data_IF_547606844136
#
_entry.id   IF_547606844136
#
_cell.length_a   1.000
_cell.length_b   1.000
_cell.length_c   1.000
_cell.angle_alpha   90.00
_cell.angle_beta   90.00
_cell.angle_gamma   90.00
#
_symmetry.space_group_name_H-M   'P 1'
#
loop_
_entity.id
_entity.type
_entity.pdbx_description
1 polymer ?
#
# COMPACT_ATOMS: atom_id res chain seq x y z
N UNK A 1 -35.07 14.34 8.24
CA UNK A 1 -34.67 15.24 7.49
C UNK A 1 -33.62 14.50 7.01
N UNK A 2 -34.02 14.61 5.57
CA UNK A 2 -32.70 14.09 4.72
C UNK A 2 -31.70 15.09 4.17
N UNK A 3 -30.74 15.56 4.53
CA UNK A 3 -29.79 16.47 3.92
C UNK A 3 -29.54 16.46 2.15
N UNK A 4 -30.47 17.45 1.23
CA UNK A 4 -29.74 17.86 -0.04
C UNK A 4 -28.47 17.91 -0.12
N UNK A 5 -27.73 16.80 -0.05
CA UNK A 5 -26.35 17.00 0.47
C UNK A 5 -25.73 16.40 -1.32
N UNK A 6 -26.79 15.59 -2.10
CA UNK A 6 -26.81 14.72 -3.23
C UNK A 6 -26.26 15.33 -4.24
N UNK A 7 -26.62 16.69 -4.66
CA UNK A 7 -26.37 17.22 -5.93
C UNK A 7 -24.79 17.78 -5.99
N UNK A 8 -24.56 18.40 -4.78
CA UNK A 8 -23.01 18.91 -4.33
C UNK A 8 -22.31 17.86 -4.99
N UNK A 9 -22.21 16.93 -4.47
CA UNK A 9 -21.64 15.55 -4.61
C UNK A 9 -21.11 14.89 -5.81
N UNK A 10 -21.99 14.94 -6.72
CA UNK A 10 -22.48 14.31 -8.01
C UNK A 10 -21.24 15.24 -8.91
N UNK A 11 -21.44 16.47 -8.78
CA UNK A 11 -20.58 17.51 -9.76
C UNK A 11 -19.21 17.57 -9.17
N UNK A 12 -18.85 16.97 -8.10
CA UNK A 12 -17.18 16.76 -7.54
C UNK A 12 -16.98 15.62 -7.99
N UNK A 13 -17.67 14.25 -8.06
CA UNK A 13 -17.03 13.05 -8.58
C UNK A 13 -17.33 13.10 -10.35
N UNK A 14 -17.41 13.80 -10.96
CA UNK A 14 -17.41 14.33 -12.37
C UNK A 14 -16.34 15.32 -12.22
N UNK A 15 -16.05 16.22 -11.72
CA UNK A 15 -14.50 16.63 -11.91
C UNK A 15 -13.26 15.70 -11.17
N UNK A 16 -13.69 14.88 -10.27
CA UNK A 16 -12.55 13.46 -10.24
C UNK A 16 -12.19 12.82 -11.29
N UNK A 17 -13.51 12.30 -12.32
CA UNK A 17 -13.00 11.32 -13.14
C UNK A 17 -12.42 12.38 -14.41
N UNK A 18 -13.06 13.87 -14.48
CA UNK A 18 -12.25 14.68 -15.47
C UNK A 18 -10.93 14.59 -15.19
N UNK A 19 -10.11 14.55 -14.46
CA UNK A 19 -8.84 15.29 -13.42
C UNK A 19 -8.06 13.94 -14.09
N UNK A 20 -8.75 12.28 -13.75
CA UNK A 20 -8.22 11.17 -13.74
C UNK A 20 -8.11 11.22 -15.54
N UNK A 21 -8.88 11.42 -15.97
CA UNK A 21 -8.80 11.25 -17.44
C UNK A 21 -7.93 11.99 -18.16
N UNK A 22 -8.07 13.26 -17.57
CA UNK A 22 -6.94 13.92 -18.26
C UNK A 22 -5.14 13.44 -18.02
N UNK A 23 -4.92 12.88 -16.18
CA UNK A 23 -3.97 12.29 -15.99
C UNK A 23 -3.58 11.34 -16.92
N UNK A 24 -4.13 10.30 -17.15
CA UNK A 24 -4.42 9.18 -18.32
C UNK A 24 -3.33 9.47 -19.13
N UNK A 25 -4.06 10.31 -20.20
CA UNK A 25 -3.46 11.06 -20.93
C UNK A 25 -2.17 11.38 -21.21
N UNK A 26 -1.81 12.30 -20.10
CA UNK A 26 -0.97 13.36 -20.05
C UNK A 26 0.45 12.23 -19.23
N UNK A 27 0.23 11.16 -18.67
CA UNK A 27 1.01 10.24 -17.82
C UNK A 27 1.16 9.32 -19.49
N UNK A 28 0.77 8.59 -20.10
CA UNK A 28 1.05 7.65 -21.33
C UNK A 28 1.48 8.61 -22.23
N UNK A 29 1.48 10.36 -22.56
CA UNK A 29 2.38 10.98 -23.46
C UNK A 29 3.59 10.97 -23.03
N UNK A 30 4.11 10.72 -21.48
CA UNK A 30 5.16 11.34 -21.43
C UNK A 30 6.36 10.08 -20.48
N UNK A 31 5.55 8.36 -20.91
CA UNK A 31 6.40 7.57 -20.54
C UNK A 31 7.16 7.18 -21.93
N UNK A 32 8.51 7.82 -21.25
CA UNK A 32 9.73 7.74 -22.49
C UNK A 32 10.29 6.55 -22.34
N UNK A 33 10.00 5.53 -21.25
CA UNK A 33 10.55 4.04 -21.23
C UNK A 33 9.37 3.15 -20.65
N UNK A 34 9.82 2.23 -20.86
CA UNK A 34 8.83 0.97 -20.26
C UNK A 34 8.64 0.64 -18.55
N UNK A 35 9.96 1.29 -17.71
CA UNK A 35 9.81 1.11 -16.50
C UNK A 35 9.08 2.59 -15.99
N UNK A 36 9.08 3.41 -16.53
CA UNK A 36 8.00 4.76 -16.96
C UNK A 36 7.06 4.47 -16.85
N UNK A 37 6.48 3.77 -17.87
CA UNK A 37 5.55 2.95 -18.41
C UNK A 37 4.56 2.70 -17.15
N UNK A 38 5.20 1.59 -16.66
CA UNK A 38 4.77 0.36 -15.75
C UNK A 38 4.84 1.69 -14.73
N UNK A 39 5.92 2.09 -13.46
CA UNK A 39 5.60 3.35 -12.90
C UNK A 39 4.19 3.85 -12.86
N UNK A 40 3.78 4.78 -14.09
CA UNK A 40 2.54 5.74 -14.50
C UNK A 40 1.77 4.36 -14.31
N UNK A 41 1.52 3.40 -14.75
CA UNK A 41 0.20 3.13 -14.82
C UNK A 41 -0.06 2.18 -13.86
N UNK A 42 0.78 1.76 -12.81
CA UNK A 42 0.36 1.87 -11.08
C UNK A 42 -0.20 2.87 -10.64
N UNK A 43 0.60 4.05 -10.67
CA UNK A 43 0.12 5.38 -10.32
C UNK A 43 -1.29 5.65 -10.46
N UNK A 44 -1.58 5.18 -12.08
CA UNK A 44 -3.15 5.65 -12.35
C UNK A 44 -3.82 4.40 -12.24
N UNK A 45 -3.35 3.03 -12.20
CA UNK A 45 -4.65 1.82 -11.27
C UNK A 45 -5.10 2.79 -9.76
N UNK A 46 -3.88 3.13 -9.09
CA UNK A 46 -4.29 3.58 -7.51
C UNK A 46 -5.17 4.43 -7.56
N UNK A 47 -5.00 5.56 -8.58
CA UNK A 47 -6.16 6.57 -8.60
C UNK A 47 -7.35 6.35 -9.08
N UNK A 48 -7.25 5.44 -10.10
CA UNK A 48 -8.58 4.68 -10.35
C UNK A 48 -9.20 3.85 -8.76
N UNK A 49 -8.72 3.11 -8.81
CA UNK A 49 -9.21 2.48 -7.14
C UNK A 49 -9.12 3.49 -6.34
N UNK A 50 -8.68 5.03 -6.20
CA UNK A 50 -9.11 5.66 -4.72
C UNK A 50 -10.31 6.23 -5.07
N UNK A 51 -10.45 6.66 -6.60
CA UNK A 51 -11.50 7.25 -6.70
C UNK A 51 -13.13 6.20 -7.01
N UNK A 52 -12.72 5.07 -7.05
CA UNK A 52 -13.76 4.04 -7.14
C UNK A 52 -14.16 3.99 -5.39
N UNK A 53 -13.48 3.83 -4.61
CA UNK A 53 -13.73 3.66 -3.00
C UNK A 53 -14.36 4.85 -2.64
N UNK A 54 -14.16 6.00 -2.84
CA UNK A 54 -14.90 7.36 -2.90
C UNK A 54 -16.23 7.68 -3.32
N UNK A 55 -16.70 6.83 -4.83
CA UNK A 55 -18.22 6.79 -5.20
C UNK A 55 -18.66 5.89 -4.29
N UNK A 56 -18.06 4.83 -4.21
CA UNK A 56 -18.71 3.67 -3.39
C UNK A 56 -18.84 3.83 -1.85
N UNK A 57 -18.18 4.83 -1.08
CA UNK A 57 -18.28 4.85 -0.02
C UNK A 57 -17.96 4.20 1.01
N UNK A 58 -17.63 4.82 2.04
CA UNK A 58 -16.68 3.71 3.54
C UNK A 58 -17.53 2.57 3.57
N UNK A 59 -18.64 2.82 3.62
CA UNK A 59 -19.61 1.64 4.56
C UNK A 59 -19.50 0.05 3.09
N UNK A 60 -19.47 1.03 1.95
CA UNK A 60 -19.84 -0.76 1.14
C UNK A 60 -18.48 -1.16 0.89
N UNK A 61 -17.78 -0.61 0.84
CA UNK A 61 -15.95 -1.05 0.69
C UNK A 61 -15.64 -1.96 2.11
N UNK A 62 -16.12 -1.41 3.20
CA UNK A 62 -16.15 -2.03 4.51
C UNK A 62 -17.44 -3.38 4.47
N UNK A 63 -17.91 -3.44 4.13
CA UNK A 63 -19.55 -4.59 4.13
C UNK A 63 -18.78 -6.05 2.70
N UNK A 64 -18.17 -5.22 2.07
CA UNK A 64 -17.41 -5.74 1.01
C UNK A 64 -15.77 -6.37 1.13
N UNK A 65 -15.25 -5.55 2.40
CA UNK A 65 -14.19 -6.05 2.70
C UNK A 65 -14.06 -7.16 3.86
N UNK A 66 -14.95 -6.99 4.50
CA UNK A 66 -15.19 -7.43 5.62
C UNK A 66 -14.58 -6.92 6.95
N UNK A 67 -14.47 -7.19 8.25
CA UNK A 67 -13.93 -6.68 9.55
C UNK A 67 -12.44 -7.42 9.75
N UNK A 68 -11.73 -6.64 10.61
CA UNK A 68 -10.08 -7.47 11.00
C UNK A 68 -10.49 -8.76 11.02
N UNK A 69 -9.25 -9.59 10.51
CA UNK A 69 -9.19 -11.13 10.62
C UNK A 69 -8.44 -11.21 11.95
N UNK A 70 -9.54 -11.63 12.95
CA UNK A 70 -9.37 -11.73 13.95
C UNK A 70 -9.56 -13.41 14.36
N UNK A 71 -8.85 -14.25 15.11
CA UNK A 71 -9.66 -15.51 15.74
C UNK A 71 -9.33 -16.73 14.79
N UNK A 72 -10.05 -17.65 14.48
CA UNK A 72 -10.21 -18.94 14.18
C UNK A 72 -9.56 -18.93 12.44
N UNK A 73 -8.62 -20.15 12.43
CA UNK A 73 -8.19 -20.04 11.22
C UNK A 73 -9.04 -20.11 9.84
N UNK A 74 -9.71 -20.85 10.06
CA UNK A 74 -11.12 -20.76 8.68
C UNK A 74 -11.61 -19.79 8.07
N UNK A 75 -12.22 -19.03 9.69
CA UNK A 75 -12.94 -17.46 9.09
C UNK A 75 -11.85 -16.86 9.09
N UNK A 76 -10.53 -17.04 9.03
CA UNK A 76 -9.40 -15.83 8.60
C UNK A 76 -9.43 -16.07 7.36
N UNK A 77 -9.18 -17.42 7.01
CA UNK A 77 -8.86 -17.63 5.41
C UNK A 77 -10.22 -17.42 4.41
N UNK A 78 -11.39 -17.91 5.03
CA UNK A 78 -12.58 -16.86 4.29
C UNK A 78 -12.37 -15.85 4.13
N UNK A 79 -11.78 -15.04 4.71
CA UNK A 79 -12.22 -13.41 4.71
C UNK A 79 -11.20 -13.33 4.40
N UNK A 80 -9.90 -14.03 3.85
CA UNK A 80 -8.91 -13.46 2.82
C UNK A 80 -9.02 -14.07 1.61
N UNK A 81 -9.96 -14.94 1.34
CA UNK A 81 -10.50 -15.48 0.12
C UNK A 81 -11.57 -14.43 -0.33
N UNK A 82 -12.60 -13.87 0.53
CA UNK A 82 -13.38 -12.62 -0.28
C UNK A 82 -12.73 -11.55 -0.64
N UNK A 83 -11.84 -11.28 0.28
CA UNK A 83 -10.88 -10.49 0.01
C UNK A 83 -10.07 -10.20 -1.63
N UNK A 84 -9.80 -11.68 -2.00
CA UNK A 84 -8.99 -11.73 -3.41
C UNK A 84 -10.28 -11.83 -4.26
N UNK A 85 -11.28 -12.24 -3.95
CA UNK A 85 -12.39 -12.04 -5.25
C UNK A 85 -12.88 -10.70 -5.35
N UNK A 86 -12.41 -9.82 -4.84
CA UNK A 86 -13.43 -8.28 -4.83
C UNK A 86 -12.19 -8.20 -5.79
N UNK A 87 -10.83 -8.16 -5.53
CA UNK A 87 -9.78 -7.39 -6.16
C UNK A 87 -9.51 -8.08 -7.68
N UNK A 88 -9.87 -9.78 -7.54
CA UNK A 88 -9.90 -10.00 -9.16
C UNK A 88 -10.69 -9.51 -10.14
N UNK A 89 -11.58 -9.26 -9.57
CA UNK A 89 -12.41 -8.73 -10.67
C UNK A 89 -11.54 -7.56 -11.67
N UNK A 90 -10.97 -6.43 -10.68
CA UNK A 90 -10.43 -5.86 -11.85
C UNK A 90 -8.81 -6.34 -12.94
N UNK A 91 -8.50 -7.49 -12.06
CA UNK A 91 -7.41 -8.27 -13.62
C UNK A 91 -8.16 -9.67 -14.21
N UNK A 92 -9.81 -9.69 -14.27
CA UNK A 92 -10.27 -10.90 -14.45
C UNK A 92 -10.00 -10.70 -16.06
N UNK A 93 -9.69 -9.99 -17.00
CA UNK A 93 -9.49 -9.43 -18.07
C UNK A 93 -8.03 -10.28 -18.48
N UNK A 94 -7.44 -10.31 -17.71
CA UNK A 94 -5.70 -10.62 -17.81
C UNK A 94 -5.43 -11.71 -17.52
N UNK A 95 -6.18 -11.63 -16.31
CA UNK A 95 -5.90 -13.15 -15.13
C UNK A 95 -6.53 -14.62 -15.53
N UNK A 96 -5.95 -15.36 -16.56
CA UNK A 96 -5.99 -16.43 -17.24
C UNK A 96 -6.45 -17.56 -16.17
N UNK A 97 -7.74 -17.66 -15.89
CA UNK A 97 -8.46 -18.38 -15.56
C UNK A 97 -7.24 -20.11 -15.10
N UNK A 98 -7.27 -20.41 -13.76
CA UNK A 98 -6.23 -21.79 -13.68
C UNK A 98 -5.04 -21.70 -13.91
N UNK A 99 -4.42 -20.77 -14.28
CA UNK A 99 -2.83 -20.16 -14.44
C UNK A 99 -2.33 -20.40 -13.41
N UNK A 100 -1.09 -21.23 -13.22
CA UNK A 100 -0.52 -21.18 -11.49
C UNK A 100 0.16 -20.01 -11.49
N UNK A 101 -0.24 -19.24 -10.03
CA UNK A 101 0.09 -17.54 -9.55
C UNK A 101 -0.41 -16.63 -10.38
N UNK A 102 -1.98 -16.95 -10.97
CA UNK A 102 -3.07 -16.32 -11.00
C UNK A 102 -3.96 -15.75 -9.36
N UNK A 103 -4.52 -14.69 -9.25
CA UNK A 103 -5.62 -14.46 -8.14
C UNK A 103 -6.56 -15.40 -8.01
N UNK A 104 -6.99 -16.17 -9.01
CA UNK A 104 -7.98 -17.11 -9.00
C UNK A 104 -7.30 -18.26 -8.31
N UNK A 105 -5.68 -18.49 -8.57
CA UNK A 105 -5.49 -19.97 -8.48
C UNK A 105 -5.05 -19.72 -6.57
N UNK A 106 -4.43 -18.49 -6.36
CA UNK A 106 -4.28 -18.20 -4.83
C UNK A 106 -6.15 -18.18 -4.05
N UNK A 107 -6.75 -17.66 -4.63
CA UNK A 107 -8.49 -17.69 -3.82
C UNK A 107 -8.82 -19.50 -3.92
N UNK A 108 -8.47 -20.34 -5.18
CA UNK A 108 -8.61 -21.03 -5.01
C UNK A 108 -8.35 -22.62 -3.51
N UNK A 109 -7.03 -22.12 -3.51
CA UNK A 109 -5.70 -22.13 -2.74
C UNK A 109 -6.11 -22.26 -1.40
N UNK A 110 -6.44 -20.76 -1.17
CA UNK A 110 -7.06 -20.16 0.26
C UNK A 110 -8.28 -20.73 0.44
N UNK A 111 -9.61 -21.50 -0.06
CA UNK A 111 -10.29 -22.30 0.01
C UNK A 111 -10.50 -23.48 0.01
N UNK A 112 -9.57 -23.88 -0.44
CA UNK A 112 -9.15 -25.47 -0.20
C UNK A 112 -8.34 -25.46 1.04
N UNK A 113 -7.36 -24.87 1.88
CA UNK A 113 -7.00 -24.92 2.75
C UNK A 113 -7.84 -24.68 3.48
N UNK A 114 -9.03 -23.79 3.58
CA UNK A 114 -9.68 -23.43 4.88
C UNK A 114 -10.48 -24.93 5.14
N UNK A 115 -10.52 -25.81 4.30
CA UNK A 115 -11.43 -27.11 4.05
C UNK A 115 -10.69 -28.26 4.23
N UNK A 116 -9.19 -27.87 5.18
CA UNK A 116 -8.63 -28.95 5.36
C UNK A 116 -7.76 -29.39 4.36
N UNK A 117 -7.34 -28.90 3.57
CA UNK A 117 -6.33 -29.35 1.93
C UNK A 117 -5.18 -28.94 2.45
N UNK A 118 -3.81 -29.68 2.25
CA UNK A 118 -2.33 -28.96 2.57
C UNK A 118 -2.56 -27.84 1.12
N UNK A 119 -1.47 -26.83 1.70
CA UNK A 119 -1.09 -26.02 0.90
C UNK A 119 -0.37 -26.41 -0.50
N UNK A 120 -0.58 -25.88 -1.78
CA UNK A 120 0.19 -26.75 -2.98
C UNK A 120 1.03 -25.85 -3.58
N UNK A 121 0.40 -24.36 -3.83
CA UNK A 121 1.19 -22.87 -4.40
C UNK A 121 1.87 -22.08 -3.43
N UNK A 122 1.18 -22.12 -2.42
CA UNK A 122 2.01 -21.42 -1.05
C UNK A 122 2.82 -22.45 -0.51
N UNK A 123 3.10 -23.73 -0.67
CA UNK A 123 4.08 -24.61 0.21
C UNK A 123 5.32 -24.54 -0.51
N UNK A 124 5.15 -24.18 -2.37
CA UNK A 124 6.63 -24.36 -2.81
C UNK A 124 7.19 -23.06 -2.77
N UNK A 125 6.94 -22.21 -1.43
CA UNK A 125 8.38 -21.18 -1.82
C UNK A 125 8.45 -21.26 -0.41
N UNK A 126 10.33 -21.82 -0.29
CA UNK A 126 11.04 -21.72 0.81
C UNK A 126 11.72 -20.33 0.42
N UNK A 127 11.87 -19.77 1.88
CA UNK A 127 11.49 -18.38 2.42
C UNK A 127 12.71 -18.31 3.73
N UNK A 128 13.97 -17.03 3.78
CA UNK A 128 14.51 -17.12 4.74
C UNK A 128 13.30 -16.15 5.89
N UNK A 129 13.06 -16.79 7.24
CA UNK A 129 12.38 -15.88 8.02
C UNK A 129 12.83 -14.63 8.01
N UNK A 130 11.74 -14.15 7.85
CA UNK A 130 11.46 -12.18 7.82
C UNK A 130 12.26 -11.68 7.59
N UNK A 131 13.56 -11.95 6.77
CA UNK A 131 14.70 -11.11 6.32
C UNK A 131 13.95 -9.85 5.09
N UNK A 132 12.87 -10.43 4.64
CA UNK A 132 12.16 -9.10 3.23
C UNK A 132 11.43 -8.61 4.01
N UNK A 133 10.36 -9.19 4.90
CA UNK A 133 9.38 -8.01 5.61
C UNK A 133 10.24 -7.40 6.21
N UNK A 134 11.86 -7.27 7.15
CA UNK A 134 12.46 -6.56 7.72
C UNK A 134 12.89 -5.45 6.45
N UNK A 135 13.56 -5.69 5.85
CA UNK A 135 13.85 -5.37 4.41
C UNK A 135 12.67 -4.32 4.03
N UNK A 136 11.19 -4.74 3.81
CA UNK A 136 10.32 -3.77 3.25
C UNK A 136 10.26 -2.64 4.67
N UNK A 137 9.98 -3.06 6.07
CA UNK A 137 10.13 -1.90 7.24
C UNK A 137 11.09 -0.96 7.16
N UNK A 138 12.38 -1.20 6.69
CA UNK A 138 13.15 -0.44 6.71
C UNK A 138 13.26 0.50 5.45
N UNK A 139 12.86 0.00 4.70
CA UNK A 139 12.52 0.74 3.18
C UNK A 139 11.83 1.77 3.81
N UNK A 140 10.18 1.40 4.36
CA UNK A 140 9.62 2.19 4.82
C UNK A 140 10.45 3.48 5.29
N UNK A 141 10.87 3.11 5.97
CA UNK A 141 11.49 4.38 7.05
C UNK A 141 12.38 5.37 6.40
N UNK A 142 13.02 4.98 5.03
CA UNK A 142 13.58 5.74 3.69
C UNK A 142 12.76 6.40 2.89
N UNK A 143 11.34 5.65 2.48
CA UNK A 143 10.42 6.44 1.87
C UNK A 143 9.55 7.46 2.91
N UNK A 144 9.60 7.31 4.20
CA UNK A 144 9.50 8.61 5.00
C UNK A 144 10.18 9.59 4.89
N UNK A 145 11.96 9.46 4.71
CA UNK A 145 12.66 10.61 4.56
C UNK A 145 12.42 11.28 3.53
N UNK A 146 12.13 10.78 2.02
CA UNK A 146 12.10 10.91 1.27
C UNK A 146 10.43 12.04 0.57
N UNK A 147 9.65 11.35 1.28
CA UNK A 147 8.28 11.66 1.73
C UNK A 147 8.70 13.54 2.38
N UNK A 148 8.97 13.06 3.90
CA UNK A 148 9.41 14.27 4.65
C UNK A 148 10.20 15.36 3.93
N UNK A 149 11.00 15.11 2.88
CA UNK A 149 11.84 15.96 2.72
C UNK A 149 11.20 16.32 1.41
N UNK A 150 10.27 16.05 0.58
CA UNK A 150 9.58 16.68 -0.24
C UNK A 150 8.14 17.36 0.38
N UNK A 151 7.67 17.47 1.90
CA UNK A 151 7.00 18.48 2.69
C UNK A 151 7.54 19.61 2.67
N UNK A 152 9.05 19.64 2.51
CA UNK A 152 9.65 20.71 2.89
C UNK A 152 10.17 20.63 4.29
N UNK A 153 10.13 19.92 4.72
CA UNK A 153 10.49 19.24 6.96
C UNK A 153 11.99 19.46 6.44
N UNK A 154 12.59 20.73 7.41
CA UNK A 154 14.11 20.31 7.66
C UNK A 154 14.71 19.08 7.93
N UNK A 155 15.86 18.99 7.69
CA UNK A 155 17.17 17.76 7.61
C UNK A 155 16.58 17.51 9.16
N UNK A 156 17.18 18.49 10.16
CA UNK A 156 17.22 18.00 11.04
C UNK A 156 16.07 17.63 12.30
N UNK A 157 14.66 17.96 11.97
CA UNK A 157 13.42 18.01 12.24
C UNK A 157 12.98 16.17 11.55
N UNK A 158 12.96 15.84 10.33
CA UNK A 158 12.33 14.84 9.72
C UNK A 158 13.33 13.51 9.87
N UNK A 159 14.66 13.57 10.20
CA UNK A 159 15.48 12.67 10.71
C UNK A 159 14.97 12.25 12.33
N UNK A 160 15.18 13.08 13.45
CA UNK A 160 14.80 13.23 14.17
C UNK A 160 13.35 12.53 14.63
N UNK A 161 12.42 12.60 14.00
CA UNK A 161 10.94 12.34 14.12
C UNK A 161 11.17 10.86 13.38
N UNK A 162 12.12 10.38 12.52
CA UNK A 162 11.79 9.23 12.15
C UNK A 162 12.59 7.96 13.17
N UNK A 163 14.09 8.49 13.69
CA UNK A 163 14.37 7.96 14.66
C UNK A 163 13.92 7.75 15.74
N UNK A 164 12.78 8.37 16.22
CA UNK A 164 12.01 8.35 17.35
C UNK A 164 10.77 7.18 17.03
N UNK A 165 10.52 7.05 15.82
CA UNK A 165 9.64 6.70 15.40
C UNK A 165 10.36 5.17 15.43
N UNK A 166 11.78 4.34 14.81
CA UNK A 166 12.18 3.09 14.64
C UNK A 166 12.60 2.89 15.92
N UNK A 167 13.21 3.86 16.39
CA UNK A 167 14.13 3.17 17.31
C UNK A 167 15.62 3.49 17.37
N UNK A 168 15.93 3.89 16.10
CA UNK A 168 17.59 3.95 15.96
C UNK A 168 18.10 5.06 15.38
N UNK A 169 19.50 5.14 15.58
CA UNK A 169 19.84 6.49 15.33
C UNK A 169 19.85 6.83 13.71
N UNK A 170 19.86 7.78 12.95
CA UNK A 170 19.38 7.94 12.36
C UNK A 170 21.00 7.61 10.79
N UNK A 171 21.85 7.60 11.10
CA UNK A 171 23.10 6.90 10.15
C UNK A 171 22.66 5.48 10.53
N UNK A 172 22.48 4.73 11.08
CA UNK A 172 21.77 3.12 11.26
C UNK A 172 20.99 3.26 10.42
N UNK A 173 19.97 4.01 10.11
CA UNK A 173 18.64 3.62 9.21
C UNK A 173 19.06 4.44 8.03
N UNK A 174 19.96 5.19 7.74
CA UNK A 174 20.39 5.75 6.27
C UNK A 174 21.32 4.38 5.71
N UNK A 175 22.03 3.46 6.23
CA UNK A 175 22.74 2.25 6.05
C UNK A 175 22.04 1.43 5.58
N UNK A 176 20.99 1.59 6.27
CA UNK A 176 19.94 0.09 5.76
C UNK A 176 20.17 -0.09 3.99
N UNK A 177 19.74 0.86 3.32
CA UNK A 177 20.07 1.14 2.16
C UNK A 177 20.66 0.21 1.30
N UNK A 178 21.68 0.03 1.56
CA UNK A 178 22.57 -1.64 1.07
C UNK A 178 21.70 -3.11 0.87
N UNK A 179 21.59 -3.02 2.45
CA UNK A 179 20.67 -4.26 2.90
C UNK A 179 19.56 -4.57 2.38
N UNK A 180 18.43 -3.37 2.29
CA UNK A 180 17.55 -3.41 1.50
C UNK A 180 17.50 -3.70 0.24
N UNK A 181 18.69 -2.76 -0.53
CA UNK A 181 18.90 -3.16 -2.36
C UNK A 181 19.33 -4.36 -2.37
N UNK A 182 19.69 -4.88 -1.67
CA UNK A 182 20.37 -6.53 -1.59
C UNK A 182 19.51 -7.53 -1.03
N UNK A 183 18.51 -7.21 -1.13
CA UNK A 183 16.95 -7.68 -0.61
C UNK A 183 16.31 -7.81 -1.46
N UNK A 184 15.43 -5.79 -1.88
CA UNK A 184 14.73 -6.68 -2.44
C UNK A 184 14.87 -5.77 -3.65
N UNK A 185 15.76 -5.70 -4.41
CA UNK A 185 16.52 -5.49 -5.65
C UNK A 185 16.54 -3.79 -6.12
N UNK A 186 17.60 -3.17 -6.38
CA UNK A 186 18.03 -2.01 -6.45
C UNK A 186 16.96 -0.88 -7.08
N UNK A 187 16.14 -1.57 -8.24
CA UNK A 187 15.46 -0.64 -9.30
C UNK A 187 13.97 -0.84 -8.37
N UNK A 188 13.43 -1.89 -7.41
CA UNK A 188 11.97 -1.68 -6.44
C UNK A 188 12.41 -0.45 -5.94
N UNK A 189 13.76 -0.29 -4.82
CA UNK A 189 13.74 0.25 -4.28
C UNK A 189 13.91 2.31 -4.23
N UNK A 190 14.52 2.11 -5.63
CA UNK A 190 14.62 3.44 -6.07
C UNK A 190 13.25 3.91 -7.03
N UNK A 191 12.27 2.96 -7.14
CA UNK A 191 11.27 3.34 -7.86
C UNK A 191 10.13 3.83 -6.62
N UNK A 192 10.39 2.96 -5.38
CA UNK A 192 9.84 2.97 -4.28
C UNK A 192 9.86 4.85 -3.52
N UNK A 193 11.06 5.17 -3.59
CA UNK A 193 11.52 6.31 -3.09
C UNK A 193 11.15 7.49 -4.05
N UNK A 194 11.06 7.09 -5.57
CA UNK A 194 10.82 7.86 -6.28
C UNK A 194 8.80 8.24 -6.04
N UNK A 195 8.75 6.97 -5.92
CA UNK A 195 7.36 6.86 -5.81
C UNK A 195 6.60 7.84 -4.20
N UNK A 196 7.37 7.56 -3.20
CA UNK A 196 7.25 8.47 -1.78
C UNK A 196 7.00 9.81 -2.01
N UNK A 197 7.78 10.29 -3.24
CA UNK A 197 8.09 11.69 -3.03
C UNK A 197 6.88 12.04 -4.02
N UNK A 198 6.07 11.44 -5.05
CA UNK A 198 5.36 11.91 -5.62
C UNK A 198 3.77 11.77 -5.02
N UNK A 199 3.73 10.66 -3.90
CA UNK A 199 2.44 10.65 -3.10
C UNK A 199 2.40 12.27 -2.22
N UNK A 200 3.53 12.49 -1.65
CA UNK A 200 3.16 13.86 -1.80
C UNK A 200 2.26 15.11 -2.28
N UNK A 201 3.14 14.51 -3.91
CA UNK A 201 1.52 16.10 -4.39
C UNK A 201 0.06 15.70 -4.38
N UNK A 202 -0.26 14.39 -4.09
CA UNK A 202 -1.30 14.19 -3.44
C UNK A 202 -1.67 13.97 -2.49
N UNK A 203 -1.33 13.85 -1.34
CA UNK A 203 -1.71 14.11 0.14
C UNK A 203 -1.75 15.75 0.38
N UNK A 204 -1.11 16.56 -0.26
CA UNK A 204 -1.28 18.14 -0.57
C UNK A 204 -2.70 18.38 -0.33
N UNK A 205 -3.97 17.71 -1.21
CA UNK A 205 -4.96 17.67 -1.15
C UNK A 205 -5.78 17.27 0.38
N UNK A 206 -5.25 16.54 1.36
CA UNK A 206 -5.86 16.07 1.86
C UNK A 206 -5.28 16.82 3.36
N UNK A 207 -4.14 17.44 3.35
CA UNK A 207 -3.31 18.73 4.18
C UNK A 207 -4.50 19.28 4.48
N UNK A 208 -4.96 20.34 3.24
CA UNK A 208 -6.10 21.29 3.42
C UNK A 208 -7.22 20.72 3.87
N UNK A 209 -7.65 19.68 4.08
CA UNK A 209 -8.71 19.52 4.93
C UNK A 209 -8.32 18.25 6.50
N UNK A 210 -7.46 19.01 6.72
CA UNK A 210 -7.21 19.04 8.12
C UNK A 210 -7.37 17.38 8.98
N UNK A 211 -7.45 16.47 7.72
CA UNK A 211 -8.00 14.70 8.29
C UNK A 211 -6.58 13.80 8.33
N UNK A 212 -5.47 14.77 8.18
CA UNK A 212 -4.35 13.36 8.37
C UNK A 212 -3.12 14.17 8.77
N UNK A 213 -2.17 13.31 9.71
CA UNK A 213 -0.81 13.98 10.62
C UNK A 213 -0.65 12.63 9.89
N UNK A 214 0.54 13.07 8.91
CA UNK A 214 1.28 11.73 8.74
C UNK A 214 2.24 11.32 10.03
N UNK A 215 2.39 12.07 11.15
CA UNK A 215 3.18 11.60 12.69
C UNK A 215 2.62 10.51 12.81
N UNK A 216 1.08 9.97 12.50
CA UNK A 216 0.29 8.98 13.17
C UNK A 216 0.88 7.45 12.22
N UNK A 217 0.56 7.93 11.04
CA UNK A 217 1.59 7.07 10.23
C UNK A 217 2.68 6.56 10.27
N UNK A 218 3.93 7.59 10.45
CA UNK A 218 5.09 7.46 10.76
C UNK A 218 4.98 6.61 12.12
N UNK A 219 4.63 6.78 12.88
CA UNK A 219 4.53 6.05 14.39
C UNK A 219 3.98 5.07 14.14
N UNK A 220 3.11 4.41 13.60
CA UNK A 220 2.05 3.01 12.98
C UNK A 220 3.10 1.88 11.91
N UNK A 221 4.41 2.60 11.26
CA UNK A 221 5.21 2.12 10.53
C UNK A 221 6.65 1.89 11.19
N UNK A 222 6.66 3.02 12.40
CA UNK A 222 7.60 2.46 13.02
C UNK A 222 7.58 1.15 14.67
N UNK A 223 6.25 1.09 14.62
CA UNK A 223 5.75 0.03 15.57
C UNK A 223 5.75 -1.13 15.23
N UNK A 224 5.73 -1.02 13.38
CA UNK A 224 5.42 -2.31 12.34
C UNK A 224 7.00 -2.94 12.92
N UNK A 225 7.92 -1.92 12.52
CA UNK A 225 9.27 -2.41 12.34
C UNK A 225 9.83 -3.26 13.43
N UNK A 226 9.21 -2.42 14.81
CA UNK A 226 9.90 -3.03 16.36
C UNK A 226 9.50 -4.72 16.52
N UNK A 227 7.78 -4.59 16.24
CA UNK A 227 7.11 -6.17 16.12
C UNK A 227 8.05 -7.03 15.00
N UNK A 228 8.79 -6.67 14.21
CA UNK A 228 8.85 -8.02 13.29
C UNK A 228 10.60 -8.04 13.48
N UNK A 229 11.44 -6.69 14.22
CA UNK A 229 12.58 -7.23 14.97
C UNK A 229 12.36 -8.19 16.44
N UNK A 230 10.86 -8.23 16.52
CA UNK A 230 10.87 -9.07 17.77
C UNK A 230 10.81 -8.37 19.31
N UNK A 231 10.77 -6.78 19.06
CA UNK A 231 10.64 -6.18 20.66
C UNK A 231 8.86 -6.20 20.75
N UNK A 232 8.72 -7.06 22.36
CA UNK A 232 7.55 -6.39 22.74
C UNK A 232 6.83 -4.83 23.33
N UNK A 233 6.36 -4.48 22.49
CA UNK A 233 5.39 -3.64 22.96
C UNK A 233 4.86 -3.32 24.44
N UNK A 234 5.51 -2.34 25.35
CA UNK A 234 4.88 -1.65 26.23
C UNK A 234 4.35 -1.33 25.96
N UNK A 235 2.86 -1.26 26.62
CA UNK A 235 2.04 0.18 25.92
C UNK A 235 2.49 0.68 27.13
N UNK A 236 2.52 2.34 26.48
CA UNK A 236 3.12 3.46 27.23
C UNK A 236 1.81 4.52 27.52
#
# INVERSE_FOLDING_TARGET
MSNDNTVGDRWSHHRDLDTFLDQREKLLAKAETEEDRQGWSRLLLHHAVDFASKICGEEVIKDAYGSAIEGDRQDALDKIARRLSVVQSIYSPFDKLETPGSLWSAMSEVRAIANGDEPKLFAKLDGRRRRYRLALTKLRALEWEAYLKALGVGSVERRARITVAYGYEWDTIYRWGDDIKSTLGADRVDTALRQAVLLHKHDMGKMLTGESSWEEALKADGLKHRKEMGFSVVPG
#
